data_IF_896565619955
#
_entry.id   IF_896565619955
#
_cell.length_a   1.000
_cell.length_b   1.000
_cell.length_c   1.000
_cell.angle_alpha   90.00
_cell.angle_beta   90.00
_cell.angle_gamma   90.00
#
_symmetry.space_group_name_H-M   'P 1'
#
loop_
_entity.id
_entity.type
_entity.pdbx_description
1 polymer ?
#
# COMPACT_ATOMS: atom_id res chain seq x y z
N UNK A 1 -49.77 20.02 -12.16
CA UNK A 1 -48.36 20.03 -11.67
C UNK A 1 -47.63 18.99 -13.32
N UNK A 2 -47.40 19.98 -14.47
CA UNK A 2 -47.31 19.22 -15.22
C UNK A 2 -45.60 19.06 -15.80
N UNK A 3 -45.84 17.56 -15.25
CA UNK A 3 -44.03 17.05 -15.67
C UNK A 3 -43.74 16.93 -17.55
N UNK A 4 -42.46 17.55 -17.76
CA UNK A 4 -42.41 17.73 -18.88
C UNK A 4 -40.48 16.83 -18.75
N UNK A 5 -40.68 15.80 -19.96
CA UNK A 5 -39.03 15.30 -20.20
C UNK A 5 -38.10 15.87 -20.79
N UNK A 6 -37.49 15.75 -19.98
CA UNK A 6 -36.12 16.18 -21.22
C UNK A 6 -35.84 15.27 -22.21
N UNK A 7 -34.60 15.65 -22.94
CA UNK A 7 -34.21 14.53 -24.41
C UNK A 7 -33.30 13.48 -23.53
N UNK A 8 -32.54 13.38 -22.11
CA UNK A 8 -31.94 12.79 -21.72
C UNK A 8 -33.16 11.31 -20.76
N UNK A 9 -34.70 11.65 -20.76
CA UNK A 9 -35.41 10.84 -20.55
C UNK A 9 -35.54 11.46 -19.13
N UNK A 10 -35.24 12.17 -18.42
CA UNK A 10 -35.25 13.00 -17.21
C UNK A 10 -37.06 13.51 -17.19
N UNK A 11 -37.45 13.85 -15.83
CA UNK A 11 -38.72 14.54 -15.58
C UNK A 11 -38.14 15.67 -14.92
N UNK A 12 -38.99 15.78 -14.97
CA UNK A 12 -38.62 17.93 -14.40
C UNK A 12 -39.79 18.49 -14.53
N UNK A 13 -40.31 19.39 -13.51
CA UNK A 13 -41.30 20.72 -13.53
C UNK A 13 -41.08 21.81 -14.27
N UNK A 14 -41.20 22.23 -15.33
CA UNK A 14 -40.80 23.38 -15.72
C UNK A 14 -41.54 24.67 -15.03
N UNK A 15 -42.20 24.26 -14.27
CA UNK A 15 -42.70 25.80 -13.37
C UNK A 15 -41.93 25.96 -11.78
N UNK A 16 -40.79 25.08 -11.77
CA UNK A 16 -39.29 25.56 -10.70
C UNK A 16 -38.21 25.72 -11.73
N UNK A 17 -38.28 24.86 -12.51
CA UNK A 17 -36.73 25.43 -13.26
C UNK A 17 -37.02 25.12 -14.51
N UNK A 18 -36.35 26.08 -15.42
CA UNK A 18 -36.96 26.14 -17.26
C UNK A 18 -35.79 25.19 -17.79
N UNK A 19 -35.18 24.60 -16.96
CA UNK A 19 -33.86 23.65 -17.73
C UNK A 19 -34.00 22.41 -16.91
N UNK A 20 -33.88 21.26 -17.06
CA UNK A 20 -33.48 19.80 -16.25
C UNK A 20 -32.44 19.93 -15.26
N UNK A 21 -32.42 20.27 -14.05
CA UNK A 21 -31.86 19.92 -13.08
C UNK A 21 -30.74 19.11 -13.15
N UNK A 22 -31.49 17.90 -13.19
CA UNK A 22 -30.42 16.53 -13.56
C UNK A 22 -29.80 16.41 -14.47
N UNK A 23 -29.83 16.90 -15.53
CA UNK A 23 -28.84 17.06 -16.96
C UNK A 23 -28.19 18.22 -16.39
N UNK A 24 -28.28 19.17 -16.11
CA UNK A 24 -27.62 20.17 -15.43
C UNK A 24 -26.13 19.59 -14.73
N UNK A 25 -27.00 18.94 -13.87
CA UNK A 25 -25.80 18.46 -12.47
C UNK A 25 -24.84 17.20 -12.89
N UNK A 26 -25.37 16.54 -14.37
CA UNK A 26 -24.32 15.59 -14.91
C UNK A 26 -23.23 16.22 -15.59
N UNK A 27 -23.70 17.33 -16.47
CA UNK A 27 -22.84 18.00 -17.36
C UNK A 27 -21.85 18.99 -16.19
N UNK A 28 -22.08 19.09 -14.53
CA UNK A 28 -21.16 20.15 -14.04
C UNK A 28 -20.43 18.67 -13.46
N UNK A 29 -20.82 17.11 -13.25
CA UNK A 29 -19.98 16.24 -12.64
C UNK A 29 -18.74 16.11 -13.87
N UNK A 30 -19.29 15.79 -14.93
CA UNK A 30 -18.44 14.95 -16.43
C UNK A 30 -17.56 16.41 -16.59
N UNK A 31 -17.75 17.69 -16.41
CA UNK A 31 -17.20 18.75 -16.18
C UNK A 31 -15.80 18.63 -15.19
N UNK A 32 -16.44 18.29 -14.05
CA UNK A 32 -14.97 18.27 -12.64
C UNK A 32 -14.01 16.73 -13.41
N UNK A 33 -15.07 15.43 -13.98
CA UNK A 33 -13.96 14.64 -14.15
C UNK A 33 -12.91 14.72 -15.35
N UNK A 34 -13.07 15.65 -15.96
CA UNK A 34 -12.02 16.64 -17.27
C UNK A 34 -10.85 17.07 -16.48
N UNK A 35 -11.53 17.91 -15.18
CA UNK A 35 -9.81 18.33 -14.32
C UNK A 35 -9.22 17.81 -13.74
N UNK A 36 -9.33 16.68 -13.42
CA UNK A 36 -8.32 15.60 -13.03
C UNK A 36 -8.06 14.49 -14.00
N UNK A 37 -7.42 14.79 -15.08
CA UNK A 37 -7.18 13.74 -16.50
C UNK A 37 -5.61 14.74 -16.49
N UNK A 38 -4.72 14.88 -15.55
CA UNK A 38 -3.20 14.89 -15.78
C UNK A 38 -2.34 14.55 -14.70
N UNK A 39 -2.10 13.32 -14.68
CA UNK A 39 -1.41 12.39 -13.99
C UNK A 39 -1.11 11.35 -12.96
N UNK A 40 -1.32 9.54 -14.37
CA UNK A 40 -1.59 9.14 -12.97
C UNK A 40 -1.79 7.75 -14.36
N UNK A 41 -1.00 6.57 -14.62
CA UNK A 41 -1.36 5.63 -15.48
C UNK A 41 -1.57 4.92 -14.54
N UNK A 42 -2.45 3.74 -14.63
CA UNK A 42 -2.49 3.00 -13.52
C UNK A 42 -1.67 1.57 -13.65
N UNK A 43 -0.25 2.27 -13.71
CA UNK A 43 0.71 1.28 -13.60
C UNK A 43 0.33 -0.36 -12.30
N UNK A 44 0.46 -0.85 -12.70
CA UNK A 44 0.55 -2.14 -12.19
C UNK A 44 1.57 -2.33 -11.20
N UNK A 45 1.30 -3.19 -9.89
CA UNK A 45 2.21 -3.10 -8.58
C UNK A 45 2.10 -4.52 -8.65
N UNK A 46 2.21 -5.41 -9.55
CA UNK A 46 3.81 -6.35 -9.47
C UNK A 46 4.63 -6.45 -9.71
N UNK A 47 5.97 -6.37 -8.90
CA UNK A 47 7.53 -6.38 -9.19
C UNK A 47 7.81 -5.35 -9.11
N UNK A 48 8.95 -5.22 -8.74
CA UNK A 48 10.32 -4.13 -8.83
C UNK A 48 10.80 -3.82 -10.36
N UNK A 49 9.97 -2.69 -10.25
CA UNK A 49 10.23 -1.90 -12.06
C UNK A 49 11.75 -1.68 -12.24
N UNK A 50 12.39 -1.61 -13.08
CA UNK A 50 13.77 -1.07 -13.46
C UNK A 50 13.29 0.16 -14.43
N UNK A 51 13.99 1.19 -14.22
CA UNK A 51 13.93 2.35 -15.13
C UNK A 51 13.83 2.50 -16.57
N UNK A 52 12.93 2.83 -16.98
CA UNK A 52 12.63 2.88 -18.70
C UNK A 52 13.67 3.48 -19.14
N UNK A 53 14.51 2.82 -19.84
CA UNK A 53 15.45 3.43 -21.38
C UNK A 53 14.71 3.03 -22.64
N UNK A 54 14.60 3.34 -23.37
CA UNK A 54 13.99 2.94 -25.04
C UNK A 54 14.09 2.24 -25.69
N UNK A 55 13.36 1.02 -26.23
CA UNK A 55 13.85 0.22 -27.35
C UNK A 55 14.84 -1.07 -27.56
N UNK A 56 14.44 -1.94 -27.43
CA UNK A 56 14.56 -3.05 -27.44
C UNK A 56 14.35 -4.10 -28.43
N UNK A 57 13.95 -4.60 -29.69
CA UNK A 57 13.14 -5.97 -29.67
C UNK A 57 13.36 -6.84 -29.51
N UNK A 58 12.30 -7.93 -29.25
CA UNK A 58 12.16 -9.34 -28.72
C UNK A 58 13.06 -9.68 -29.78
N UNK A 59 14.23 -10.62 -28.95
CA UNK A 59 15.00 -11.68 -29.82
C UNK A 59 14.84 -12.94 -29.04
N UNK A 60 14.06 -13.25 -28.80
CA UNK A 60 13.35 -14.84 -27.88
C UNK A 60 13.19 -15.96 -28.98
N UNK A 61 14.27 -15.93 -29.71
CA UNK A 61 14.22 -17.38 -31.08
C UNK A 61 15.85 -18.09 -30.98
N UNK A 62 16.03 -18.31 -30.52
CA UNK A 62 17.21 -19.47 -30.49
C UNK A 62 17.21 -20.17 -29.26
N UNK A 63 16.75 -21.64 -29.64
CA UNK A 63 17.27 -22.92 -28.84
C UNK A 63 17.04 -23.35 -27.58
N UNK A 64 16.65 -24.02 -27.51
CA UNK A 64 16.21 -25.09 -26.35
C UNK A 64 17.38 -25.89 -25.80
N UNK A 65 17.46 -25.45 -24.42
CA UNK A 65 18.31 -26.72 -23.50
C UNK A 65 17.45 -26.80 -22.49
N UNK A 66 16.86 -28.13 -22.35
CA UNK A 66 15.56 -28.90 -21.36
C UNK A 66 15.99 -28.08 -19.66
N UNK A 67 15.03 -28.00 -19.14
CA UNK A 67 14.71 -27.83 -17.96
C UNK A 67 14.91 -28.76 -16.96
N UNK A 68 16.19 -29.15 -16.75
CA UNK A 68 16.16 -30.44 -15.19
C UNK A 68 16.94 -29.26 -14.48
N UNK A 69 16.39 -28.37 -13.66
CA UNK A 69 16.73 -27.86 -12.32
C UNK A 69 17.39 -28.68 -11.50
N UNK A 70 19.02 -29.24 -12.13
CA UNK A 70 19.58 -29.88 -10.70
C UNK A 70 21.03 -29.44 -10.78
N UNK A 71 20.98 -28.74 -10.03
CA UNK A 71 22.86 -28.39 -9.22
C UNK A 71 23.55 -29.41 -9.03
N UNK A 72 24.73 -29.73 -9.77
CA UNK A 72 25.15 -30.30 -9.72
C UNK A 72 26.77 -29.65 -8.91
N UNK A 73 27.63 -30.30 -8.48
CA UNK A 73 28.80 -29.98 -8.02
C UNK A 73 29.79 -29.96 -8.97
N UNK A 74 30.76 -28.58 -9.15
CA UNK A 74 32.05 -29.21 -9.82
C UNK A 74 32.69 -29.67 -9.62
N UNK A 75 32.68 -31.06 -10.38
CA UNK A 75 34.23 -31.65 -10.40
C UNK A 75 35.27 -31.60 -11.31
N UNK A 76 36.66 -30.79 -11.26
CA UNK A 76 37.50 -30.04 -11.71
C UNK A 76 36.92 -28.62 -12.20
N UNK A 77 38.26 -28.03 -11.31
CA UNK A 77 38.07 -26.88 -11.17
C UNK A 77 38.49 -25.44 -12.51
N UNK A 78 37.25 -25.63 -13.24
CA UNK A 78 37.37 -24.99 -14.41
C UNK A 78 36.26 -24.45 -14.67
N UNK A 79 35.68 -23.76 -13.23
CA UNK A 79 34.95 -22.45 -13.32
C UNK A 79 34.78 -21.75 -14.35
N UNK A 80 34.11 -20.74 -14.38
CA UNK A 80 34.13 -19.51 -15.35
C UNK A 80 34.66 -18.37 -15.12
N UNK A 81 35.97 -18.23 -15.12
CA UNK A 81 36.55 -17.16 -14.19
C UNK A 81 35.67 -15.73 -14.60
N UNK A 82 36.35 -15.09 -13.34
CA UNK A 82 35.56 -13.60 -13.15
C UNK A 82 35.58 -12.88 -14.74
N UNK A 83 37.86 -13.11 -14.91
CA UNK A 83 38.15 -11.97 -16.07
C UNK A 83 37.80 -12.86 -17.34
N UNK A 84 36.59 -13.59 -17.77
CA UNK A 84 36.37 -13.99 -19.38
C UNK A 84 35.08 -12.98 -19.09
N UNK A 85 33.94 -12.11 -17.98
CA UNK A 85 33.16 -11.76 -18.43
C UNK A 85 33.76 -10.20 -19.26
N UNK A 86 34.16 -9.95 -20.62
CA UNK A 86 33.88 -8.87 -20.83
C UNK A 86 32.78 -8.27 -20.76
N UNK A 87 31.86 -7.02 -20.16
CA UNK A 87 31.20 -6.46 -20.76
C UNK A 87 31.15 -5.96 -21.61
N UNK A 88 30.00 -5.90 -22.60
CA UNK A 88 29.98 -5.34 -24.13
C UNK A 88 29.65 -3.97 -23.44
N UNK A 89 30.00 -2.37 -23.59
CA UNK A 89 30.24 -1.15 -23.63
C UNK A 89 29.36 -0.67 -22.40
N UNK A 90 30.43 -1.02 -21.20
CA UNK A 90 30.32 0.11 -19.91
C UNK A 90 29.30 -0.03 -19.49
N UNK A 91 28.32 -1.13 -19.42
CA UNK A 91 27.41 -0.70 -18.44
C UNK A 91 27.59 -1.34 -17.06
N UNK A 92 27.60 -0.20 -16.82
CA UNK A 92 27.76 -0.59 -14.80
C UNK A 92 26.82 -1.16 -14.46
N UNK A 93 27.00 -2.72 -13.65
CA UNK A 93 26.70 -3.96 -13.09
C UNK A 93 26.07 -3.18 -12.04
N UNK A 94 24.29 -2.79 -11.88
CA UNK A 94 23.82 -1.97 -10.85
C UNK A 94 23.78 -3.40 -10.18
N UNK A 95 24.37 -3.25 -8.88
CA UNK A 95 24.49 -4.18 -8.05
C UNK A 95 23.47 -4.30 -7.13
N UNK A 96 22.24 -4.01 -6.93
CA UNK A 96 20.83 -3.80 -6.68
C UNK A 96 21.21 -3.82 -5.33
N UNK A 97 21.79 -2.70 -4.72
CA UNK A 97 21.68 -2.72 -3.72
C UNK A 97 20.79 -1.50 -2.83
N UNK A 98 19.65 -1.89 -2.22
CA UNK A 98 18.87 -1.04 -1.68
C UNK A 98 19.52 0.50 -1.21
N UNK A 99 19.75 1.39 -1.42
CA UNK A 99 19.77 2.55 -1.11
C UNK A 99 18.83 2.89 -0.31
N UNK A 100 19.40 3.50 0.92
CA UNK A 100 18.41 4.56 1.66
C UNK A 100 17.82 5.70 1.05
N UNK A 101 17.26 6.24 0.95
CA UNK A 101 17.46 7.40 0.60
C UNK A 101 17.42 8.98 1.25
N UNK A 102 18.45 9.68 0.59
CA UNK A 102 19.49 10.24 1.56
C UNK A 102 18.69 10.81 2.45
N UNK A 103 18.61 11.28 3.85
CA UNK A 103 17.90 11.04 5.07
C UNK A 103 17.47 12.66 5.29
N UNK A 104 18.88 13.39 5.20
CA UNK A 104 19.56 14.71 5.32
C UNK A 104 18.87 15.89 5.16
N UNK A 105 18.38 15.98 4.21
CA UNK A 105 17.34 16.94 3.54
C UNK A 105 16.24 16.98 2.80
N UNK A 106 15.46 16.00 3.33
CA UNK A 106 14.34 16.03 2.40
C UNK A 106 12.85 16.45 3.51
N UNK A 107 12.37 17.32 3.44
CA UNK A 107 11.01 17.77 3.52
C UNK A 107 9.70 16.48 3.50
N UNK A 108 9.45 16.08 4.39
CA UNK A 108 8.40 15.01 4.21
C UNK A 108 8.73 13.57 4.56
N UNK A 109 10.09 13.38 4.89
CA UNK A 109 10.38 12.01 5.49
C UNK A 109 9.42 11.33 6.77
N UNK A 110 9.07 10.33 6.36
CA UNK A 110 8.04 9.70 7.41
C UNK A 110 8.65 8.70 8.12
N UNK A 111 9.98 8.03 9.01
CA UNK A 111 10.54 6.81 8.87
C UNK A 111 8.72 6.09 9.41
N UNK A 112 9.89 4.36 8.85
CA UNK A 112 8.66 3.09 9.74
C UNK A 112 9.16 3.50 11.27
N UNK A 113 8.30 3.30 12.23
CA UNK A 113 8.41 3.03 13.25
C UNK A 113 7.97 1.80 13.80
N UNK A 114 7.15 0.94 13.26
CA UNK A 114 7.24 -0.85 13.26
C UNK A 114 5.91 -1.29 11.72
N UNK A 115 5.61 -2.24 12.63
CA UNK A 115 5.21 -2.81 11.81
C UNK A 115 3.62 -3.92 12.56
N UNK A 116 2.63 -4.04 10.96
CA UNK A 116 1.87 -4.89 12.08
C UNK A 116 1.92 -5.87 10.69
N UNK A 117 1.79 -7.52 11.02
CA UNK A 117 2.08 -8.27 10.14
C UNK A 117 1.03 -9.34 10.23
N UNK A 118 0.01 -9.37 9.00
CA UNK A 118 -1.23 -10.38 8.67
C UNK A 118 -0.40 -11.69 9.32
N UNK A 119 -1.20 -12.67 10.02
CA UNK A 119 -0.75 -13.60 10.67
C UNK A 119 -2.02 -14.83 10.44
N UNK A 120 -2.92 -13.71 9.89
CA UNK A 120 -4.61 -14.71 9.52
C UNK A 120 -5.81 -13.90 9.14
N UNK A 121 -5.92 -14.07 8.00
CA UNK A 121 -7.35 -13.64 7.35
C UNK A 121 -6.63 -13.75 5.91
N UNK A 122 -7.57 -12.69 5.25
CA UNK A 122 -7.10 -12.65 3.38
C UNK A 122 -5.93 -12.21 3.13
N UNK A 123 -5.59 -11.50 3.69
CA UNK A 123 -3.96 -10.98 3.16
C UNK A 123 -2.71 -11.19 4.28
N UNK A 124 -3.28 -12.68 4.63
CA UNK A 124 -1.92 -13.56 5.44
C UNK A 124 -0.53 -13.50 4.92
N UNK A 125 0.18 -13.40 5.52
CA UNK A 125 2.35 -13.07 5.09
C UNK A 125 2.09 -11.62 5.18
N UNK A 126 1.24 -10.75 4.41
CA UNK A 126 1.52 -9.01 4.29
C UNK A 126 2.11 -8.56 5.43
N UNK A 127 3.12 -7.54 5.46
CA UNK A 127 3.12 -6.59 6.60
C UNK A 127 2.98 -5.26 5.89
N UNK A 128 2.22 -4.07 6.97
CA UNK A 128 1.73 -2.88 7.33
C UNK A 128 2.92 -2.07 7.69
N UNK A 129 3.47 -1.16 7.33
CA UNK A 129 4.64 -0.02 7.94
C UNK A 129 3.36 0.74 8.70
N UNK A 130 3.79 1.04 10.36
CA UNK A 130 3.60 2.00 10.75
C UNK A 130 4.53 3.69 11.06
N UNK A 131 3.97 4.35 10.70
CA UNK A 131 4.55 5.44 10.78
C UNK A 131 4.44 6.55 11.62
N UNK A 132 5.58 7.50 11.95
CA UNK A 132 4.98 8.06 13.25
C UNK A 132 3.94 9.20 13.15
N UNK A 133 3.19 9.11 14.36
CA UNK A 133 1.68 9.93 15.13
C UNK A 133 1.03 8.46 14.12
N UNK A 134 -0.41 9.14 14.32
CA UNK A 134 -1.60 8.66 13.84
C UNK A 134 -1.99 7.33 12.61
N UNK A 135 -1.94 6.50 12.51
CA UNK A 135 -1.66 5.32 11.05
C UNK A 135 -3.54 4.65 11.65
N UNK A 136 -4.22 5.16 10.70
CA UNK A 136 -5.74 4.97 10.53
C UNK A 136 -5.51 3.66 9.36
N UNK A 137 -6.28 2.30 9.87
CA UNK A 137 -6.99 1.35 9.54
C UNK A 137 -8.02 1.28 8.95
N UNK A 138 -7.76 0.70 7.47
CA UNK A 138 -9.28 0.57 7.18
C UNK A 138 -9.13 -1.10 5.97
N UNK A 139 -10.67 -0.30 5.14
CA UNK A 139 -10.63 -1.65 4.18
C UNK A 139 -10.44 -0.62 2.81
N UNK A 140 -10.16 0.77 2.77
CA UNK A 140 -10.19 1.58 1.31
C UNK A 140 -8.30 1.73 1.51
N UNK A 141 -8.66 1.94 -0.11
CA UNK A 141 -6.89 2.85 -0.63
C UNK A 141 -6.26 3.72 0.33
N UNK A 142 -7.21 4.72 0.17
CA UNK A 142 -7.12 6.08 0.95
C UNK A 142 -6.45 5.72 2.29
N UNK A 143 -6.15 4.72 3.04
CA UNK A 143 -6.16 4.76 4.49
C UNK A 143 -4.61 4.59 4.58
N UNK A 144 -4.08 4.76 5.81
CA UNK A 144 -2.38 5.06 5.98
C UNK A 144 -2.22 3.43 5.83
N UNK A 145 -3.53 2.66 6.49
CA UNK A 145 -3.24 1.15 6.70
C UNK A 145 -4.06 0.46 5.80
N UNK A 146 -4.42 0.09 4.31
CA UNK A 146 -4.95 -0.43 3.81
C UNK A 146 -5.18 -1.98 3.61
N UNK A 147 -6.05 -2.88 4.31
CA UNK A 147 -6.20 -4.15 4.85
C UNK A 147 -7.39 -4.55 3.89
N UNK A 148 -6.93 -5.18 2.32
CA UNK A 148 -7.68 -5.75 1.59
C UNK A 148 -8.30 -6.95 1.75
N UNK A 149 -9.90 -7.37 1.14
CA UNK A 149 -10.44 -8.41 1.56
C UNK A 149 -11.27 -9.08 2.60
N UNK A 150 -11.02 -8.07 3.81
CA UNK A 150 -11.99 -8.16 4.78
C UNK A 150 -12.91 -7.43 4.87
N UNK A 151 -14.11 -7.83 4.71
CA UNK A 151 -15.44 -7.46 4.55
C UNK A 151 -16.05 -6.70 6.00
N UNK A 152 -15.70 -7.61 6.99
CA UNK A 152 -15.89 -7.42 8.61
C UNK A 152 -15.07 -5.28 8.47
N UNK A 153 -14.16 -5.19 8.09
CA UNK A 153 -13.51 -4.05 8.43
C UNK A 153 -13.96 -3.17 7.62
N UNK A 154 -14.07 -1.92 7.92
CA UNK A 154 -14.95 -0.47 7.87
C UNK A 154 -13.76 -0.22 6.86
N UNK A 155 -14.80 0.90 5.87
CA UNK A 155 -13.89 1.39 4.60
C UNK A 155 -12.91 2.04 5.30
N UNK A 156 -13.39 3.14 5.83
CA UNK A 156 -12.62 3.94 6.82
C UNK A 156 -12.47 4.13 8.18
N UNK A 157 -11.31 4.15 8.67
CA UNK A 157 -11.21 4.31 9.89
C UNK A 157 -12.03 3.85 10.83
N UNK A 158 -11.37 2.19 10.64
CA UNK A 158 -12.05 1.33 11.72
C UNK A 158 -10.94 1.71 12.93
N UNK A 159 -9.95 1.62 12.58
CA UNK A 159 -8.93 1.37 14.26
C UNK A 159 -8.32 2.62 13.63
N UNK A 160 -7.06 2.54 14.74
CA UNK A 160 -5.59 3.59 14.42
C UNK A 160 -4.89 2.48 15.43
N UNK A 161 -3.36 3.06 15.21
CA UNK A 161 -2.51 2.63 15.40
C UNK A 161 -1.77 3.85 15.74
N UNK A 162 -1.36 4.46 16.98
CA UNK A 162 -0.86 5.24 17.43
C UNK A 162 0.86 5.48 17.89
N UNK A 163 2.02 5.66 17.23
CA UNK A 163 3.05 6.09 17.94
C UNK A 163 3.33 7.37 18.44
N UNK A 164 4.15 7.35 19.96
CA UNK A 164 3.71 8.55 20.53
C UNK A 164 5.35 8.78 20.54
N UNK A 165 5.89 9.66 20.16
CA UNK A 165 7.73 9.72 20.08
C UNK A 165 8.41 10.06 21.40
N UNK A 166 7.98 10.66 22.10
CA UNK A 166 8.09 11.19 23.73
C UNK A 166 7.95 9.97 24.34
N UNK A 167 7.28 9.09 24.31
CA UNK A 167 7.13 8.13 25.20
C UNK A 167 7.42 6.83 24.86
N UNK A 168 7.77 7.08 23.34
CA UNK A 168 8.33 5.92 22.46
C UNK A 168 7.26 4.80 22.83
N UNK A 169 6.27 5.03 23.17
CA UNK A 169 4.91 3.93 23.30
C UNK A 169 4.05 3.75 21.80
N UNK A 170 3.62 2.81 21.77
CA UNK A 170 2.56 2.64 20.69
C UNK A 170 1.13 1.94 21.16
N UNK A 171 -0.15 2.42 20.97
CA UNK A 171 -1.43 2.53 21.45
C UNK A 171 -2.03 1.93 20.11
N UNK A 172 -3.34 1.09 20.12
CA UNK A 172 -3.92 0.27 19.31
C UNK A 172 -5.71 0.66 19.82
N UNK A 173 -6.72 0.96 19.28
CA UNK A 173 -7.90 0.97 19.31
C UNK A 173 -8.97 1.42 18.45
N UNK A 174 -9.77 1.39 18.57
CA UNK A 174 -10.84 1.81 17.52
C UNK A 174 -10.98 3.34 17.68
N UNK A 175 -11.47 3.88 16.16
CA UNK A 175 -11.31 5.28 16.01
C UNK A 175 -12.91 5.83 16.56
N UNK A 176 -13.91 4.66 16.65
CA UNK A 176 -15.55 5.53 17.27
C UNK A 176 -15.62 4.13 18.09
N UNK A 177 -16.71 4.72 18.34
CA UNK A 177 -17.48 3.82 19.38
C UNK A 177 -18.59 2.23 18.70
N UNK A 178 -18.30 2.16 17.18
CA UNK A 178 -18.90 1.37 16.26
C UNK A 178 -18.14 0.39 16.14
N UNK A 179 -16.82 0.46 16.05
CA UNK A 179 -16.02 -0.65 15.84
C UNK A 179 -15.23 -1.42 16.59
N UNK A 180 -15.18 -2.81 16.66
CA UNK A 180 -15.37 -3.69 17.62
C UNK A 180 -13.91 -4.34 17.11
N UNK A 181 -12.79 -4.40 18.04
CA UNK A 181 -11.33 -4.57 17.74
C UNK A 181 -10.87 -5.20 19.07
N UNK A 182 -10.24 -6.13 18.91
CA UNK A 182 -9.53 -6.62 20.03
C UNK A 182 -8.08 -6.76 20.00
N UNK A 183 -7.18 -6.83 21.31
CA UNK A 183 -5.79 -7.55 22.10
C UNK A 183 -5.90 -8.25 22.64
N UNK A 184 -5.08 -9.36 21.72
CA UNK A 184 -4.83 -10.70 22.72
C UNK A 184 -6.18 -11.30 23.09
N UNK A 185 -7.27 -11.59 22.08
CA UNK A 185 -8.31 -11.42 22.26
C UNK A 185 -9.57 -11.30 23.38
N UNK A 186 -8.76 -9.84 23.47
CA UNK A 186 -10.18 -9.19 24.94
C UNK A 186 -10.13 -8.28 24.53
N UNK A 187 -11.61 -7.20 24.03
CA UNK A 187 -12.42 -6.38 23.45
C UNK A 187 -11.56 -5.25 23.90
N UNK A 188 -11.56 -4.37 22.81
CA UNK A 188 -10.89 -3.19 22.99
C UNK A 188 -11.77 -1.49 22.82
N UNK A 189 -11.88 -1.17 23.91
CA UNK A 189 -12.98 0.11 23.91
C UNK A 189 -12.61 1.14 23.51
N UNK A 190 -11.48 1.56 24.02
CA UNK A 190 -10.20 2.89 24.42
C UNK A 190 -9.14 2.52 24.08
N UNK A 191 -8.48 3.40 23.55
CA UNK A 191 -7.04 3.16 22.97
C UNK A 191 -6.16 2.48 24.31
N UNK A 192 -5.69 1.50 23.78
CA UNK A 192 -4.60 0.38 24.92
C UNK A 192 -3.12 0.28 24.63
N UNK A 193 -2.23 0.29 25.36
CA UNK A 193 -0.80 0.78 24.90
C UNK A 193 -0.81 -1.39 24.39
N UNK A 194 -0.11 -1.20 23.19
CA UNK A 194 0.33 -2.73 22.42
C UNK A 194 1.50 -2.61 23.00
N UNK A 195 2.21 -3.95 23.08
CA UNK A 195 3.65 -4.86 23.26
C UNK A 195 4.24 -5.58 22.18
N UNK A 196 5.07 -5.83 21.48
CA UNK A 196 5.80 -6.96 20.96
C UNK A 196 5.07 -7.96 20.94
N UNK A 197 4.97 -8.63 20.13
CA UNK A 197 4.42 -9.85 19.10
C UNK A 197 2.50 -9.66 20.03
N UNK A 198 2.26 -9.03 20.45
CA UNK A 198 0.62 -9.08 20.60
C UNK A 198 0.13 -9.00 19.39
N UNK A 199 -1.18 -9.72 19.26
CA UNK A 199 -2.12 -9.96 18.62
C UNK A 199 -2.81 -9.42 18.74
N UNK A 200 -3.33 -8.20 17.50
CA UNK A 200 -4.50 -7.28 17.20
C UNK A 200 -5.28 -7.95 16.27
N UNK A 201 -6.80 -7.91 16.87
CA UNK A 201 -7.68 -8.30 15.88
C UNK A 201 -8.45 -7.65 15.18
N UNK A 202 -9.00 -7.68 13.85
CA UNK A 202 -9.81 -6.42 13.16
C UNK A 202 -10.38 -6.84 12.18
N UNK A 203 -12.33 -7.36 12.29
CA UNK A 203 -13.05 -7.89 11.60
C UNK A 203 -12.56 -9.29 11.77
N UNK A 204 -11.97 -10.12 11.02
CA UNK A 204 -11.85 -11.90 11.08
C UNK A 204 -10.37 -11.80 10.96
N UNK A 205 -9.50 -10.53 10.67
CA UNK A 205 -8.13 -10.65 10.18
C UNK A 205 -7.32 -10.44 11.58
N UNK A 206 -6.30 -10.98 11.78
CA UNK A 206 -5.23 -11.54 12.95
C UNK A 206 -3.97 -10.56 12.18
N UNK A 207 -3.65 -9.66 12.81
CA UNK A 207 -2.25 -8.93 13.14
C UNK A 207 -1.30 -9.20 14.50
N UNK A 208 -0.19 -9.14 14.15
CA UNK A 208 1.04 -9.34 14.96
C UNK A 208 1.34 -8.29 15.19
N UNK A 209 1.74 -7.50 15.80
CA UNK A 209 2.61 -5.96 16.23
C UNK A 209 3.84 -6.50 16.38
N UNK A 210 4.61 -5.47 15.45
CA UNK A 210 6.21 -5.66 15.60
C UNK A 210 6.92 -4.26 15.94
N UNK A 211 7.31 -3.66 16.98
CA UNK A 211 7.79 -2.40 17.15
C UNK A 211 9.03 -2.53 16.49
N UNK A 212 9.51 -1.07 15.75
CA UNK A 212 10.67 -0.74 15.19
C UNK A 212 11.88 -0.09 16.62
N UNK A 213 10.67 1.00 16.69
CA UNK A 213 11.17 2.14 17.84
C UNK A 213 10.25 1.28 19.15
N UNK A 214 11.17 1.88 20.52
CA UNK A 214 11.25 1.70 21.85
C UNK A 214 12.60 2.19 22.33
N UNK A 215 12.55 1.14 23.85
CA UNK A 215 13.59 1.19 24.57
C UNK A 215 14.63 0.78 23.96
N UNK A 216 14.86 0.33 22.85
CA UNK A 216 16.63 0.05 22.14
C UNK A 216 16.86 1.25 20.84
N UNK A 217 15.96 1.78 20.72
CA UNK A 217 16.12 2.53 19.10
C UNK A 217 14.75 3.36 19.00
N UNK A 218 15.46 4.63 18.44
CA UNK A 218 15.11 5.42 17.99
C UNK A 218 15.38 6.15 16.72
N UNK A 219 14.77 6.97 16.57
CA UNK A 219 15.30 8.26 14.76
C UNK A 219 15.51 9.84 15.46
N UNK A 220 15.40 9.73 16.93
CA UNK A 220 15.93 10.77 17.10
C UNK A 220 17.46 10.74 17.73
N UNK A 221 18.22 11.57 16.77
CA UNK A 221 19.86 11.58 17.20
C UNK A 221 20.12 12.53 18.22
#
# INVERSE_FOLDING_TARGET
>A
MEFKQCSKGHFYDPAISSTCPECAEEERLLRQQEEYVYSGNPADYDETQPASGEGYEDLSHRRGVSDDNRTLPLENGDGLKTEDFVPHNGVEIDTGKTLPPDTDDIPGFTPVVGWLVCVDGPSKGTDYRIRTGYNYIGREENMDIYIKGDIKISREKHAMVVYDDEERVFFFGPVDGKSVVRVNGKLVTIPVEVHSYDIIKIGTTKLMFVPLCGERFNWDV
#
